data_IF_798940196315
#
_entry.id   IF_798940196315
#
_cell.length_a   1.000
_cell.length_b   1.000
_cell.length_c   1.000
_cell.angle_alpha   90.00
_cell.angle_beta   90.00
_cell.angle_gamma   90.00
#
_symmetry.space_group_name_H-M   'P 1'
#
loop_
_entity.id
_entity.type
_entity.pdbx_description
1 polymer ?
#
# COMPACT_ATOMS: atom_id res chain seq x y z
N UNK A 1 28.67 12.55 -5.91
CA UNK A 1 27.08 12.37 -6.67
C UNK A 1 26.85 10.95 -6.76
N UNK A 2 27.71 9.93 -7.43
CA UNK A 2 27.01 8.55 -7.00
C UNK A 2 25.74 7.90 -6.20
N UNK A 3 26.27 8.67 -4.85
CA UNK A 3 25.09 7.68 -3.86
C UNK A 3 24.33 8.94 -3.92
N UNK A 4 23.86 9.89 -4.62
CA UNK A 4 22.54 10.15 -4.36
C UNK A 4 21.73 9.97 -5.84
N UNK A 5 22.52 10.05 -6.77
CA UNK A 5 21.41 9.01 -8.17
C UNK A 5 21.15 7.43 -7.56
N UNK A 6 21.84 6.51 -6.69
CA UNK A 6 21.65 5.58 -6.17
C UNK A 6 20.46 5.79 -5.58
N UNK A 7 20.50 6.42 -4.55
CA UNK A 7 19.22 6.53 -3.32
C UNK A 7 18.14 7.31 -4.12
N UNK A 8 17.99 7.87 -5.15
CA UNK A 8 16.70 8.37 -5.93
C UNK A 8 16.20 7.15 -6.96
N UNK A 9 17.28 6.13 -7.34
CA UNK A 9 17.04 4.84 -8.10
C UNK A 9 16.32 3.92 -6.83
N UNK A 10 16.85 3.83 -5.96
CA UNK A 10 16.19 3.36 -4.87
C UNK A 10 14.93 3.82 -4.28
N UNK A 11 14.82 4.74 -4.37
CA UNK A 11 12.90 5.37 -4.07
C UNK A 11 12.67 5.08 -5.26
N UNK A 12 12.56 5.56 -6.34
CA UNK A 12 11.92 5.37 -7.50
C UNK A 12 11.58 3.26 -7.43
N UNK A 13 12.71 2.54 -7.58
CA UNK A 13 12.17 1.24 -7.54
C UNK A 13 11.33 0.76 -6.42
N UNK A 14 11.87 1.19 -5.57
CA UNK A 14 11.02 0.97 -4.09
C UNK A 14 9.48 1.27 -4.54
N UNK A 15 9.16 3.02 -5.27
CA UNK A 15 7.35 3.04 -5.62
C UNK A 15 7.15 2.03 -6.19
N UNK A 16 7.80 1.42 -7.76
CA UNK A 16 7.23 0.80 -8.70
C UNK A 16 7.36 -0.62 -8.11
N UNK A 17 7.84 -1.36 -7.45
CA UNK A 17 7.80 -2.75 -6.59
C UNK A 17 7.12 -2.74 -5.51
N UNK A 18 6.83 -1.73 -4.46
CA UNK A 18 5.52 -1.48 -3.99
C UNK A 18 4.22 -1.82 -4.24
N UNK A 19 4.10 -1.09 -5.43
CA UNK A 19 2.68 -0.74 -6.71
C UNK A 19 2.77 -1.79 -7.45
N UNK A 20 4.00 -2.90 -8.00
CA UNK A 20 3.85 -3.75 -8.06
C UNK A 20 3.14 -4.87 -7.78
N UNK A 21 3.53 -5.03 -6.41
CA UNK A 21 2.99 -6.34 -5.07
C UNK A 21 1.70 -6.07 -4.91
N UNK A 22 1.29 -4.53 -4.36
CA UNK A 22 -0.13 -4.01 -4.56
C UNK A 22 -1.31 -4.40 -5.17
N UNK A 23 -0.71 -4.11 -7.01
CA UNK A 23 -1.70 -4.23 -7.53
C UNK A 23 -1.79 -6.03 -7.99
N UNK A 24 -0.92 -6.79 -8.07
CA UNK A 24 -0.65 -8.10 -7.88
C UNK A 24 -1.36 -8.56 -6.73
N UNK A 25 -2.00 -8.53 -5.45
CA UNK A 25 -2.66 -8.76 -4.55
C UNK A 25 -4.22 -8.16 -5.47
N UNK A 26 -4.36 -6.75 -5.39
CA UNK A 26 -5.96 -6.34 -5.98
C UNK A 26 -6.10 -7.15 -7.12
N UNK A 27 -5.54 -7.45 -8.33
CA UNK A 27 -5.98 -8.61 -9.14
C UNK A 27 -6.63 -9.67 -9.20
N UNK A 28 -5.62 -10.04 -8.17
CA UNK A 28 -6.29 -11.77 -7.66
C UNK A 28 -7.47 -11.87 -6.25
N UNK A 29 -7.69 -10.35 -5.76
CA UNK A 29 -8.80 -10.55 -4.66
C UNK A 29 -10.01 -10.82 -5.13
N UNK A 30 -10.28 -10.30 -6.18
CA UNK A 30 -12.02 -10.81 -6.19
C UNK A 30 -12.17 -12.46 -6.58
N UNK A 31 -11.00 -13.15 -6.66
CA UNK A 31 -11.09 -14.87 -7.00
C UNK A 31 -10.65 -15.27 -5.44
N UNK A 32 -10.33 -14.75 -4.71
CA UNK A 32 -10.03 -15.35 -3.16
C UNK A 32 -11.16 -13.94 -2.29
N UNK A 33 -11.62 -13.49 -2.22
CA UNK A 33 -12.79 -12.80 -1.11
C UNK A 33 -13.56 -12.03 -2.13
N UNK A 34 -14.76 -12.38 -2.93
CA UNK A 34 -15.47 -12.05 -4.13
C UNK A 34 -16.41 -10.83 -3.00
N UNK A 35 -16.46 -9.51 -4.17
CA UNK A 35 -17.50 -8.73 -3.63
C UNK A 35 -18.64 -9.35 -3.89
N UNK A 36 -19.42 -8.57 -3.68
CA UNK A 36 -20.93 -8.75 -3.39
C UNK A 36 -21.49 -8.54 -5.27
N UNK A 37 -22.99 -9.87 -5.88
CA UNK A 37 -22.99 -9.55 -6.57
C UNK A 37 -23.40 -8.11 -7.19
N UNK A 38 -23.08 -8.14 -8.58
CA UNK A 38 -22.67 -7.01 -9.47
C UNK A 38 -22.22 -5.70 -9.02
N UNK A 39 -21.21 -5.62 -8.52
CA UNK A 39 -20.49 -4.68 -8.39
C UNK A 39 -19.11 -5.33 -9.08
N UNK A 40 -18.53 -4.07 -10.02
CA UNK A 40 -17.72 -3.89 -10.65
C UNK A 40 -16.45 -3.41 -9.42
N UNK A 41 -15.16 -4.12 -9.03
CA UNK A 41 -14.23 -3.87 -8.70
C UNK A 41 -13.14 -3.01 -9.70
N UNK A 42 -13.38 -2.69 -11.11
CA UNK A 42 -12.56 -1.63 -11.52
C UNK A 42 -13.44 -0.69 -11.72
N UNK A 43 -14.58 -0.15 -11.18
CA UNK A 43 -15.39 1.24 -11.13
C UNK A 43 -15.13 1.99 -9.88
N UNK A 44 -14.72 2.96 -9.89
CA UNK A 44 -14.67 3.47 -8.59
C UNK A 44 -16.02 3.91 -8.08
N UNK A 45 -16.76 4.32 -8.93
CA UNK A 45 -18.37 4.55 -8.80
C UNK A 45 -19.03 3.27 -8.45
N UNK A 46 -19.10 2.24 -8.96
CA UNK A 46 -19.67 0.47 -8.67
C UNK A 46 -18.91 0.87 -7.28
N UNK A 47 -17.91 0.76 -7.03
CA UNK A 47 -17.50 0.28 -5.51
C UNK A 47 -18.02 1.57 -4.54
N UNK A 48 -17.61 2.80 -5.06
CA UNK A 48 -19.00 3.89 -4.33
C UNK A 48 -20.12 3.74 -3.34
N UNK A 49 -21.13 3.18 -4.81
CA UNK A 49 -22.38 3.08 -4.69
C UNK A 49 -22.40 2.20 -3.96
N UNK A 50 -21.70 1.02 -4.10
CA UNK A 50 -22.17 0.00 -2.96
C UNK A 50 -21.06 -0.48 -2.25
N UNK A 51 -20.69 0.21 -1.26
CA UNK A 51 -19.74 0.08 -0.39
C UNK A 51 -20.34 -0.35 0.82
N UNK A 52 -21.33 0.57 1.18
CA UNK A 52 -22.67 -0.32 2.29
C UNK A 52 -22.78 -1.76 2.04
N UNK A 53 -22.56 -2.29 1.31
CA UNK A 53 -22.91 -3.85 0.70
C UNK A 53 -21.44 -4.96 1.63
N UNK A 54 -20.27 -3.89 1.54
CA UNK A 54 -19.34 -4.51 2.24
C UNK A 54 -19.30 -5.50 3.44
N UNK A 55 -18.58 -6.50 3.82
CA UNK A 55 -18.89 -7.18 5.03
C UNK A 55 -16.89 -6.67 5.26
N UNK A 56 -17.01 -7.06 6.56
CA UNK A 56 -15.40 -6.51 6.97
C UNK A 56 -14.77 -7.46 6.58
N UNK A 57 -14.52 -9.08 5.85
CA UNK A 57 -13.65 -9.49 4.60
C UNK A 57 -13.58 -8.93 3.95
N UNK A 58 -14.13 -8.00 3.15
CA UNK A 58 -14.10 -7.54 1.81
C UNK A 58 -12.88 -6.34 1.83
N UNK A 59 -12.23 -6.17 2.97
CA UNK A 59 -11.70 -5.02 3.35
C UNK A 59 -10.03 -5.91 3.51
N UNK A 60 -10.05 -6.92 3.28
CA UNK A 60 -8.81 -7.71 4.17
C UNK A 60 -7.59 -7.74 2.94
N UNK A 61 -8.30 -7.86 1.46
CA UNK A 61 -7.17 -7.97 0.46
C UNK A 61 -6.88 -6.64 -0.17
N UNK A 62 -7.42 -5.56 0.55
CA UNK A 62 -7.03 -3.89 0.05
C UNK A 62 -5.95 -3.68 1.29
N UNK A 63 -6.48 -3.65 2.37
CA UNK A 63 -5.58 -4.05 3.71
C UNK A 63 -4.05 -4.44 3.28
N UNK A 64 -4.19 -5.91 2.77
CA UNK A 64 -2.82 -7.12 2.85
C UNK A 64 -2.48 -6.28 1.78
N UNK A 65 -3.22 -5.19 0.43
CA UNK A 65 -2.28 -5.18 -0.51
C UNK A 65 -1.37 -4.09 -0.77
N UNK A 66 -1.64 -2.46 0.57
CA UNK A 66 -1.42 -1.56 1.06
C UNK A 66 -0.56 -1.76 1.81
N UNK A 67 -0.49 -2.93 2.81
CA UNK A 67 0.31 -3.34 3.95
C UNK A 67 1.74 -4.06 3.31
N UNK A 68 1.55 -5.21 2.52
CA UNK A 68 3.29 -5.79 1.98
C UNK A 68 3.34 -4.67 0.40
N UNK A 69 2.31 -4.18 -0.30
CA UNK A 69 2.82 -2.99 -1.22
C UNK A 69 3.69 -2.08 -0.39
N UNK A 70 3.42 -1.55 0.33
CA UNK A 70 4.30 -0.48 1.32
C UNK A 70 5.50 -1.16 2.02
N UNK A 71 5.56 -2.39 2.85
CA UNK A 71 6.69 -3.67 2.92
C UNK A 71 7.32 -3.38 2.51
N UNK A 72 7.44 -3.70 1.21
CA UNK A 72 8.27 -4.19 -0.05
C UNK A 72 8.94 -3.12 -0.84
N UNK A 73 7.84 -2.23 -1.30
CA UNK A 73 8.73 -0.91 -1.92
C UNK A 73 9.78 -0.31 -0.66
N UNK A 74 9.54 0.33 0.46
CA UNK A 74 10.13 0.51 1.77
C UNK A 74 11.22 -0.55 1.95
N UNK A 75 11.18 -1.87 1.91
CA UNK A 75 12.59 -2.52 1.92
C UNK A 75 13.17 -2.29 0.74
N UNK A 76 13.09 -2.10 -0.40
CA UNK A 76 14.01 -2.17 -1.48
C UNK A 76 14.21 -0.38 -1.17
N UNK A 77 14.02 0.36 -1.12
CA UNK A 77 14.33 1.48 -1.16
C UNK A 77 15.16 1.88 -0.04
N UNK A 78 14.97 1.20 1.00
CA UNK A 78 16.15 1.48 2.48
C UNK A 78 17.04 0.28 1.60
N UNK A 79 17.09 -0.72 1.28
CA UNK A 79 18.19 -1.34 0.73
C UNK A 79 18.82 -0.97 0.00
N UNK A 80 18.65 -0.33 -1.14
CA UNK A 80 19.15 0.12 -2.15
C UNK A 80 19.95 1.66 -1.77
N UNK A 81 19.42 2.50 -0.73
CA UNK A 81 19.70 3.88 -0.28
C UNK A 81 20.86 3.67 0.65
N UNK A 82 22.26 4.11 0.41
CA UNK A 82 23.55 4.30 0.55
C UNK A 82 23.29 5.27 1.77
N UNK A 83 22.94 5.94 2.47
CA UNK A 83 23.14 7.26 3.50
C UNK A 83 21.00 7.04 4.19
N UNK A 84 21.34 7.95 4.96
CA UNK A 84 19.83 7.28 5.60
C UNK A 84 18.57 7.14 5.30
N UNK A 85 18.96 5.65 5.26
CA UNK A 85 18.13 4.68 5.14
C UNK A 85 16.39 4.78 5.46
N UNK A 86 16.50 5.30 6.74
CA UNK A 86 15.16 5.71 7.17
C UNK A 86 14.65 6.71 6.49
N UNK A 87 14.59 7.62 5.99
CA UNK A 87 14.51 8.51 5.21
C UNK A 87 13.65 7.97 4.07
N UNK A 88 14.44 7.21 3.36
CA UNK A 88 13.61 6.84 2.18
C UNK A 88 13.02 5.71 2.31
N UNK A 89 12.81 4.55 3.60
CA UNK A 89 11.74 3.99 3.63
C UNK A 89 10.17 4.51 4.10
N UNK A 90 10.95 5.88 4.87
CA UNK A 90 9.11 6.29 5.56
C UNK A 90 8.95 7.26 4.27
N UNK A 91 9.76 7.95 3.38
CA UNK A 91 9.20 8.65 2.07
C UNK A 91 8.05 7.15 1.34
N UNK A 92 8.80 5.99 1.37
CA UNK A 92 7.76 5.24 0.63
C UNK A 92 6.15 5.25 1.17
N UNK A 93 6.65 4.68 2.53
CA UNK A 93 5.82 4.78 3.33
C UNK A 93 4.57 5.52 4.09
N UNK A 94 5.42 6.92 3.30
CA UNK A 94 4.22 8.27 3.51
C UNK A 94 3.61 8.58 2.22
N UNK A 95 4.06 8.36 0.60
CA UNK A 95 4.15 7.94 -0.30
C UNK A 95 2.31 7.03 -0.58
N UNK A 96 2.63 5.65 0.31
CA UNK A 96 1.41 4.83 0.18
C UNK A 96 0.32 5.63 1.09
N UNK A 97 0.51 6.16 2.18
CA UNK A 97 -0.42 6.65 3.11
C UNK A 97 -1.24 7.73 2.54
N UNK A 98 -0.49 8.33 1.56
CA UNK A 98 -1.08 9.29 1.13
C UNK A 98 -2.04 8.99 -0.17
N UNK A 99 -1.99 7.80 -0.86
CA UNK A 99 -2.34 6.92 -1.99
C UNK A 99 -3.60 6.20 -1.21
N UNK A 100 -3.66 5.99 -0.18
CA UNK A 100 -4.50 4.83 0.89
C UNK A 100 -5.27 5.91 1.20
N UNK A 101 -5.52 7.07 1.95
CA UNK A 101 -6.15 8.08 2.49
C UNK A 101 -6.91 8.51 1.35
N UNK A 102 -6.36 8.96 -0.20
CA UNK A 102 -7.11 8.85 -1.27
C UNK A 102 -8.34 7.92 -1.64
N UNK A 103 -7.54 7.13 -2.32
CA UNK A 103 -8.39 5.57 -2.16
C UNK A 103 -9.68 5.62 -1.02
N UNK A 104 -9.19 5.80 0.20
CA UNK A 104 -10.35 5.79 1.14
C UNK A 104 -11.51 6.62 1.43
N UNK A 105 -11.13 7.91 0.59
CA UNK A 105 -11.92 9.17 0.63
C UNK A 105 -12.92 9.14 -1.00
N UNK A 106 -12.15 8.28 -1.87
CA UNK A 106 -12.68 8.33 -3.11
C UNK A 106 -13.78 6.73 -3.45
N UNK A 107 -13.84 6.26 -2.60
CA UNK A 107 -14.41 4.61 -2.35
C UNK A 107 -15.65 5.49 -1.22
N UNK A 108 -15.47 6.46 -0.25
CA UNK A 108 -16.27 6.35 0.83
C UNK A 108 -16.12 4.83 1.19
N UNK A 109 -14.71 4.70 2.13
CA UNK A 109 -14.92 3.55 2.83
C UNK A 109 -15.12 3.87 4.12
N UNK A 110 -15.49 3.24 5.13
CA UNK A 110 -16.64 3.10 6.39
C UNK A 110 -14.69 3.59 7.29
N UNK A 111 -15.59 4.21 8.70
CA UNK A 111 -14.50 4.47 9.45
C UNK A 111 -13.25 3.19 9.97
N UNK A 112 -14.26 2.79 10.30
CA UNK A 112 -13.66 1.39 10.89
C UNK A 112 -12.45 0.84 10.05
N UNK A 113 -12.53 0.16 8.78
CA UNK A 113 -11.51 -0.06 7.94
C UNK A 113 -10.51 0.56 7.66
N UNK A 114 -11.30 1.69 7.46
CA UNK A 114 -9.80 3.04 6.64
C UNK A 114 -9.22 3.20 8.11
N UNK A 115 -9.66 3.37 9.40
CA UNK A 115 -8.70 3.57 10.21
C UNK A 115 -7.77 1.77 10.66
N UNK A 116 -8.19 0.85 10.16
CA UNK A 116 -6.96 -0.11 10.75
C UNK A 116 -6.32 0.39 9.41
N UNK A 117 -6.35 0.25 7.97
CA UNK A 117 -5.80 0.41 7.15
C UNK A 117 -4.33 1.50 7.11
N UNK A 118 -5.02 2.84 7.92
CA UNK A 118 -3.92 3.75 7.84
C UNK A 118 -3.31 3.63 9.17
N UNK A 119 -4.09 3.02 10.44
CA UNK A 119 -2.93 2.80 11.10
C UNK A 119 -1.54 1.90 10.91
N UNK A 120 -2.01 0.91 10.34
CA UNK A 120 -1.18 -0.72 10.10
C UNK A 120 -0.73 -0.69 9.15
N UNK A 121 -1.24 -0.61 7.83
CA UNK A 121 -0.71 -0.80 6.23
C UNK A 121 0.54 0.33 5.52
N UNK A 122 1.14 1.18 6.43
CA UNK A 122 1.71 2.08 6.16
C UNK A 122 2.95 2.42 6.74
N UNK A 123 3.01 3.45 7.67
CA UNK A 123 4.08 3.41 8.41
C UNK A 123 4.54 2.48 9.27
N UNK A 124 3.68 1.27 9.69
CA UNK A 124 4.31 0.50 10.78
C UNK A 124 4.88 -0.65 9.25
N UNK A 125 4.84 -0.41 8.50
CA UNK A 125 5.42 -1.30 7.60
C UNK A 125 6.77 -0.88 6.87
N UNK A 126 6.56 0.34 6.51
CA UNK A 126 7.81 1.18 6.52
C UNK A 126 9.04 0.76 7.43
N UNK A 127 8.25 0.86 8.75
CA UNK A 127 9.39 0.57 10.07
C UNK A 127 9.97 -1.00 10.09
N UNK A 128 9.36 -1.57 9.77
CA UNK A 128 8.77 -3.13 9.49
C UNK A 128 10.13 -3.40 8.78
N UNK A 129 10.02 -2.81 7.32
CA UNK A 129 10.90 -3.01 6.33
C UNK A 129 12.36 -2.60 6.53
N UNK A 130 12.75 -1.08 7.47
CA UNK A 130 13.78 -0.96 8.05
C UNK A 130 14.45 -1.85 9.10
N UNK A 131 13.42 -2.44 10.06
CA UNK A 131 13.97 -3.29 10.96
C UNK A 131 15.15 -5.04 9.94
N UNK A 132 14.56 -5.29 8.78
CA UNK A 132 14.61 -5.90 7.86
C UNK A 132 15.87 -5.86 7.16
N UNK A 133 16.13 -4.51 6.93
CA UNK A 133 17.16 -4.31 6.15
C UNK A 133 18.59 -3.72 6.96
N UNK A 134 18.02 -4.08 8.49
CA UNK A 134 19.51 -3.91 9.40
C UNK A 134 19.43 -4.95 9.67
N UNK A 135 18.88 -6.06 10.39
CA UNK A 135 19.26 -7.59 11.17
C UNK A 135 19.82 -7.96 9.90
#
# INVERSE_FOLDING_TARGET
MKSKIQNIIGLVLGLIIGSMVNMSIISISNNLIPLPAGIDPEDVNSLRNNIHLFQPKNYVMPFLAHALGTLSGAYIAAKIATVKKNLFAYTVGVFFLIGGIFAANMIGTPLIPSAVDIIFAYIPMAWIALKLVRN
#
